data_IF_893079402586
#
_entry.id   IF_893079402586
#
_cell.length_a   1.000
_cell.length_b   1.000
_cell.length_c   1.000
_cell.angle_alpha   90.00
_cell.angle_beta   90.00
_cell.angle_gamma   90.00
#
_symmetry.space_group_name_H-M   'P 1'
#
loop_
_entity.id
_entity.type
_entity.pdbx_description
1 polymer ?
#
# COMPACT_ATOMS: atom_id res chain seq x y z
N UNK A 1 -8.19 2.22 12.34
CA UNK A 1 -7.51 3.23 12.06
C UNK A 1 -8.41 3.85 10.74
N UNK A 2 -8.33 5.07 11.07
CA UNK A 2 -9.02 5.68 9.54
C UNK A 2 -7.84 6.38 8.97
N UNK A 3 -8.02 6.28 7.84
CA UNK A 3 -7.10 6.54 6.36
C UNK A 3 -7.03 8.25 6.20
N UNK A 4 -6.06 8.79 6.51
CA UNK A 4 -5.40 10.24 5.92
C UNK A 4 -4.33 10.27 5.11
N UNK A 5 -4.39 11.37 4.09
CA UNK A 5 -3.70 11.85 3.66
C UNK A 5 -2.03 12.32 4.26
N UNK A 6 -1.02 12.16 3.12
CA UNK A 6 0.33 12.10 4.27
C UNK A 6 0.73 11.00 5.15
N UNK A 7 -0.23 9.93 5.82
CA UNK A 7 0.43 8.99 6.41
C UNK A 7 0.86 7.56 5.59
N UNK A 8 2.14 7.69 6.18
CA UNK A 8 2.59 6.24 6.20
C UNK A 8 2.23 5.15 6.36
N UNK A 9 2.44 4.02 5.18
CA UNK A 9 1.48 2.78 5.31
C UNK A 9 2.71 1.79 4.31
N UNK A 10 1.72 0.47 4.90
CA UNK A 10 2.21 -0.73 3.93
C UNK A 10 1.70 -0.77 2.46
N UNK A 11 2.51 -1.01 1.30
CA UNK A 11 1.78 -1.42 0.00
C UNK A 11 2.27 -2.86 -0.22
N UNK A 12 1.93 -3.80 -0.22
CA UNK A 12 1.73 -5.24 -0.66
C UNK A 12 1.78 -5.01 -2.04
N UNK A 13 3.00 -5.41 -2.46
CA UNK A 13 3.19 -5.79 -4.04
C UNK A 13 2.75 -6.98 -4.31
N UNK A 14 2.34 -6.82 -5.84
CA UNK A 14 1.54 -8.03 -6.46
C UNK A 14 2.80 -9.03 -5.84
N UNK A 15 4.39 -8.77 -6.24
CA UNK A 15 5.57 -10.18 -6.69
C UNK A 15 4.95 -10.58 -8.06
N UNK A 16 5.66 -11.53 -8.97
CA UNK A 16 6.03 -11.88 -10.07
C UNK A 16 5.36 -13.24 -10.31
N UNK A 17 4.54 -13.83 -11.13
CA UNK A 17 3.96 -15.04 -11.05
C UNK A 17 4.73 -16.09 -11.49
N UNK A 18 6.20 -15.92 -11.56
CA UNK A 18 7.29 -17.02 -11.79
C UNK A 18 7.85 -17.02 -10.21
N UNK A 19 7.50 -16.29 -8.94
CA UNK A 19 7.95 -16.21 -7.85
C UNK A 19 9.25 -15.70 -8.21
N UNK A 20 9.95 -15.14 -9.01
CA UNK A 20 11.45 -14.39 -9.04
C UNK A 20 11.47 -12.94 -7.81
N UNK A 21 9.98 -12.04 -7.80
CA UNK A 21 9.79 -11.54 -6.74
C UNK A 21 8.92 -11.83 -6.00
N UNK A 22 9.13 -11.84 -4.52
CA UNK A 22 7.95 -12.34 -3.83
C UNK A 22 7.04 -10.95 -3.20
N UNK A 23 5.92 -10.88 -2.87
CA UNK A 23 4.53 -10.32 -2.24
C UNK A 23 5.53 -10.06 -0.97
N UNK A 24 5.50 -8.17 -0.94
CA UNK A 24 6.45 -7.91 0.33
C UNK A 24 5.98 -6.79 0.56
N UNK A 25 5.74 -6.45 1.71
CA UNK A 25 5.77 -4.88 1.69
C UNK A 25 6.57 -4.02 1.43
N UNK A 26 5.88 -2.94 1.04
CA UNK A 26 6.70 -1.78 0.54
C UNK A 26 6.16 -0.40 1.46
N UNK A 27 7.53 0.73 1.37
CA UNK A 27 6.99 1.61 2.38
C UNK A 27 6.01 2.54 0.84
N UNK A 28 4.88 2.81 1.17
CA UNK A 28 3.97 3.58 0.58
C UNK A 28 3.32 5.29 1.53
N UNK A 29 3.27 6.32 1.02
CA UNK A 29 2.05 7.36 1.65
C UNK A 29 0.90 7.52 0.91
N UNK A 30 -0.03 7.66 1.74
CA UNK A 30 -1.48 8.28 1.14
C UNK A 30 -1.18 9.62 0.47
N UNK A 31 -1.61 9.01 -0.68
CA UNK A 31 -1.68 10.71 -1.92
C UNK A 31 -3.36 11.13 -1.51
N UNK A 32 -4.21 10.25 -1.35
CA UNK A 32 -5.40 10.62 -1.35
C UNK A 32 -6.28 9.45 -0.84
N UNK A 33 -7.23 10.04 0.00
CA UNK A 33 -8.59 8.83 0.19
C UNK A 33 -9.36 9.18 -0.72
N UNK A 34 -9.53 7.82 -1.12
CA UNK A 34 -10.98 8.00 -1.98
C UNK A 34 -12.18 7.73 -1.78
N UNK A 35 -12.29 6.10 -0.51
CA UNK A 35 -13.62 6.36 -0.11
C UNK A 35 -12.80 5.76 1.30
N UNK A 36 -13.95 6.45 2.42
CA UNK A 36 -13.27 7.04 3.77
C UNK A 36 -13.70 5.10 4.57
N UNK A 37 -15.10 4.70 4.08
CA UNK A 37 -15.49 3.64 4.67
C UNK A 37 -15.15 2.69 4.22
N UNK A 38 -15.00 2.29 3.14
CA UNK A 38 -14.03 1.37 2.39
C UNK A 38 -13.09 1.47 2.46
N UNK A 39 -12.36 2.25 2.89
CA UNK A 39 -11.02 2.39 3.32
C UNK A 39 -9.95 2.15 2.01
N UNK A 40 -10.43 2.64 0.81
CA UNK A 40 -9.74 2.88 -0.64
C UNK A 40 -9.14 4.23 -0.60
N UNK A 41 -7.75 3.85 -0.91
CA UNK A 41 -6.52 5.22 -1.53
C UNK A 41 -6.15 5.03 -2.51
N UNK A 42 -5.47 6.12 -2.79
CA UNK A 42 -4.37 6.39 -3.89
C UNK A 42 -3.16 6.41 -2.93
N UNK A 43 -2.04 5.94 -3.35
CA UNK A 43 -0.71 5.56 -2.61
C UNK A 43 0.46 5.81 -3.38
N UNK A 44 1.85 6.74 -2.71
CA UNK A 44 2.57 6.48 -4.01
C UNK A 44 3.54 5.44 -3.10
N UNK A 45 4.21 4.44 -3.65
CA UNK A 45 5.14 3.91 -3.12
C UNK A 45 6.45 4.18 -3.07
N UNK A 46 7.46 3.86 -2.40
CA UNK A 46 8.84 4.71 -2.35
C UNK A 46 9.87 3.48 -2.34
N UNK A 47 10.68 3.44 -3.30
CA UNK A 47 11.96 2.86 -3.98
C UNK A 47 13.04 3.54 -4.17
N UNK A 48 14.30 2.78 -3.46
CA UNK A 48 15.26 3.48 -4.08
C UNK A 48 15.68 3.92 -5.41
N UNK A 49 15.27 3.46 -6.40
CA UNK A 49 15.40 3.43 -7.68
C UNK A 49 14.07 4.58 -8.46
N UNK A 50 12.72 4.63 -7.47
CA UNK A 50 11.79 5.58 -8.05
C UNK A 50 10.95 5.53 -7.19
N UNK A 51 9.41 6.22 -7.72
CA UNK A 51 8.03 5.99 -7.34
C UNK A 51 7.27 5.52 -8.39
N UNK A 52 6.39 4.90 -7.57
CA UNK A 52 5.05 3.98 -8.11
C UNK A 52 4.40 5.09 -7.57
N UNK A 53 2.97 5.11 -8.68
CA UNK A 53 1.80 6.15 -8.09
C UNK A 53 0.54 5.10 -8.42
N UNK A 54 -0.02 4.72 -7.28
CA UNK A 54 -1.19 3.19 -7.39
C UNK A 54 -2.03 3.85 -6.33
N UNK A 55 -3.11 3.55 -7.75
CA UNK A 55 -4.52 4.53 -7.39
C UNK A 55 -5.11 3.42 -7.07
N UNK A 56 -6.82 3.24 -6.89
CA UNK A 56 -8.04 2.66 -5.95
C UNK A 56 -7.31 1.14 -4.90
N UNK A 57 -6.28 1.65 -4.11
CA UNK A 57 -5.65 0.59 -3.49
C UNK A 57 -6.56 0.47 -2.63
N UNK A 58 -7.25 -0.86 -2.01
CA UNK A 58 -8.52 -1.42 -1.28
C UNK A 58 -7.14 -1.94 0.35
N UNK A 59 -7.75 -1.78 1.11
CA UNK A 59 -6.96 -1.85 2.83
C UNK A 59 -7.43 -3.40 2.81
N UNK A 60 -6.24 -4.02 3.47
CA UNK A 60 -6.66 -5.36 4.15
C UNK A 60 -5.92 -5.47 5.00
N UNK A 61 -6.44 -6.00 6.02
CA UNK A 61 -5.39 -5.94 7.88
C UNK A 61 -4.07 -7.12 7.47
N UNK A 62 -4.71 -8.23 7.03
CA UNK A 62 -3.65 -8.60 6.78
C UNK A 62 -3.42 -8.89 5.36
N UNK A 63 -1.59 -8.95 5.62
CA UNK A 63 -0.91 -7.93 3.82
C UNK A 63 -1.45 -9.29 2.53
N UNK A 64 -1.70 -8.26 1.70
CA UNK A 64 -2.26 -9.38 0.96
C UNK A 64 -2.00 -8.28 -0.38
N UNK A 65 -1.59 -9.18 -1.72
CA UNK A 65 -1.21 -8.41 -2.74
C UNK A 65 -2.04 -7.61 -2.84
N UNK A 66 -1.56 -6.25 -3.74
CA UNK A 66 -2.19 -5.16 -4.45
C UNK A 66 -3.39 -4.52 -3.30
N UNK A 67 -2.91 -4.64 -2.21
CA UNK A 67 -3.86 -4.07 -0.67
C UNK A 67 -2.51 -3.51 0.11
N UNK A 68 -3.30 -2.47 0.64
CA UNK A 68 -1.95 -1.40 1.52
C UNK A 68 -2.63 -2.08 3.19
N UNK A 69 -2.08 -1.41 4.07
CA UNK A 69 -2.31 -2.05 5.74
C UNK A 69 -1.65 -1.31 6.48
N UNK A 70 -1.95 -0.95 7.45
CA UNK A 70 -0.97 -0.32 8.50
C UNK A 70 0.35 -1.05 9.37
N UNK A 71 1.22 -0.20 9.24
CA UNK A 71 2.56 -0.73 9.57
C UNK A 71 2.41 -1.89 10.75
N UNK A 72 3.36 -2.57 11.46
CA UNK A 72 3.26 -3.50 12.41
C UNK A 72 3.93 -1.94 13.13
N UNK A 73 2.91 -2.27 14.61
CA UNK A 73 3.66 -1.30 15.66
C UNK A 73 5.38 -2.38 16.26
N UNK A 74 5.94 -1.58 16.31
CA UNK A 74 7.47 -1.69 16.70
C UNK A 74 7.61 -1.14 18.09
#
# INVERSE_FOLDING_TARGET
>A
MKPSIGRTVHYQRYGTPGGEYKSEPSAAIITEVVNEDTSVVHVTVLNPTGFHFNRDVPFSEVPKPGHWNWPPRV
#
